data_IF_965725224071
#
_entry.id   IF_965725224071
#
_cell.length_a   1.000
_cell.length_b   1.000
_cell.length_c   1.000
_cell.angle_alpha   90.00
_cell.angle_beta   90.00
_cell.angle_gamma   90.00
#
_symmetry.space_group_name_H-M   'P 1'
#
loop_
_entity.id
_entity.type
_entity.pdbx_description
1 polymer ?
#
# COMPACT_ATOMS: atom_id res chain seq x y z
N UNK A 1 1.75 -7.50 -41.20
CA UNK A 1 1.09 -7.97 -40.17
C UNK A 1 1.47 -6.98 -38.27
N UNK A 2 0.49 -6.41 -38.19
CA UNK A 2 0.13 -5.76 -37.00
C UNK A 2 0.96 -5.82 -35.78
N UNK A 3 1.80 -5.11 -35.26
CA UNK A 3 2.18 -4.95 -33.44
C UNK A 3 2.51 -3.37 -33.58
N UNK A 4 2.13 -2.46 -33.49
CA UNK A 4 1.16 -2.25 -31.83
C UNK A 4 2.67 -1.29 -31.24
N UNK A 5 2.65 0.05 -31.59
CA UNK A 5 3.13 1.19 -31.15
C UNK A 5 2.21 1.24 -29.57
N UNK A 6 3.07 1.28 -28.89
CA UNK A 6 2.89 1.53 -27.31
C UNK A 6 3.83 2.07 -27.05
N UNK A 7 3.45 3.59 -27.45
CA UNK A 7 3.89 5.33 -26.13
C UNK A 7 5.18 4.41 -25.52
N UNK A 8 6.53 5.20 -26.11
CA UNK A 8 6.94 5.73 -25.74
C UNK A 8 7.09 7.13 -24.96
N UNK A 9 6.02 7.32 -24.17
CA UNK A 9 5.67 8.50 -23.50
C UNK A 9 6.78 9.40 -22.56
N UNK A 10 7.51 9.97 -23.20
CA UNK A 10 8.83 10.43 -22.35
C UNK A 10 8.23 11.17 -20.77
N UNK A 11 8.89 9.58 -19.71
CA UNK A 11 8.99 10.16 -18.55
C UNK A 11 9.51 11.19 -18.31
N UNK A 12 8.89 12.63 -17.67
CA UNK A 12 9.44 13.73 -17.21
C UNK A 12 10.89 13.47 -16.24
N UNK A 13 11.29 14.19 -16.23
CA UNK A 13 12.92 14.07 -15.32
C UNK A 13 12.63 13.44 -13.79
N UNK A 14 11.39 14.59 -12.97
CA UNK A 14 10.98 14.23 -11.97
C UNK A 14 10.02 12.94 -11.62
N UNK A 15 9.59 12.17 -12.51
CA UNK A 15 8.85 10.83 -12.33
C UNK A 15 9.62 10.30 -12.26
N UNK A 16 10.67 9.88 -13.23
CA UNK A 16 11.91 8.96 -12.93
C UNK A 16 12.90 9.11 -11.09
N UNK A 17 12.53 10.18 -10.95
CA UNK A 17 13.03 10.81 -9.65
C UNK A 17 12.75 9.82 -8.71
N UNK A 18 11.09 9.69 -8.35
CA UNK A 18 10.21 9.71 -8.10
C UNK A 18 10.01 8.02 -7.82
N UNK A 19 10.22 7.37 -9.16
CA UNK A 19 10.49 6.15 -8.84
C UNK A 19 11.32 5.21 -8.80
N UNK A 20 12.66 6.00 -8.13
CA UNK A 20 14.25 6.09 -8.18
C UNK A 20 14.37 5.72 -6.72
N UNK A 21 13.52 6.73 -5.68
CA UNK A 21 13.36 7.12 -4.66
C UNK A 21 12.69 6.09 -4.11
N UNK A 22 11.49 5.24 -4.54
CA UNK A 22 10.44 4.54 -4.03
C UNK A 22 11.24 3.17 -4.04
N UNK A 23 11.69 2.86 -5.21
CA UNK A 23 12.71 1.44 -5.14
C UNK A 23 14.25 1.60 -3.99
N UNK A 24 14.88 2.81 -3.67
CA UNK A 24 15.51 2.89 -3.23
C UNK A 24 14.84 2.82 -1.46
N UNK A 25 13.64 3.29 -1.09
CA UNK A 25 13.02 2.99 0.36
C UNK A 25 12.71 1.14 0.32
N UNK A 26 12.50 0.99 -0.78
CA UNK A 26 12.04 -0.64 -0.98
C UNK A 26 13.37 -1.39 -0.33
N UNK A 27 14.54 -1.02 -1.69
CA UNK A 27 15.79 -1.78 -1.17
C UNK A 27 16.29 -1.49 0.29
N UNK A 28 16.09 -0.33 1.10
CA UNK A 28 16.73 -0.30 2.24
C UNK A 28 15.72 -1.05 3.42
N UNK A 29 14.35 -1.28 3.45
CA UNK A 29 13.33 -2.06 3.77
C UNK A 29 13.67 -2.93 3.64
N UNK A 30 14.04 -4.09 2.85
CA UNK A 30 14.05 -5.11 2.46
C UNK A 30 15.87 -5.72 3.03
N UNK A 31 16.54 -5.08 3.25
CA UNK A 31 17.52 -5.10 3.72
C UNK A 31 17.32 -5.49 5.15
N UNK A 32 16.45 -5.47 6.21
CA UNK A 32 16.47 -5.64 7.64
C UNK A 32 16.35 -6.91 7.38
N UNK A 33 17.04 -7.82 8.29
CA UNK A 33 16.77 -9.31 8.58
C UNK A 33 15.66 -8.92 9.26
N UNK A 34 14.62 -10.47 8.27
CA UNK A 34 13.06 -10.78 9.10
C UNK A 34 12.10 -10.19 8.20
N UNK A 35 12.47 -9.59 7.43
CA UNK A 35 11.22 -8.64 6.44
C UNK A 35 11.49 -10.24 4.75
N UNK A 36 10.26 -10.10 5.30
CA UNK A 36 9.76 -10.95 4.14
C UNK A 36 9.06 -10.55 2.59
N UNK A 37 8.98 -9.68 2.53
CA UNK A 37 8.34 -8.93 1.26
C UNK A 37 8.13 -7.15 1.60
N UNK A 38 7.96 -6.50 0.56
CA UNK A 38 7.37 -5.12 1.04
C UNK A 38 6.40 -4.87 0.15
N UNK A 39 5.36 -3.88 0.17
CA UNK A 39 4.44 -3.88 -0.89
C UNK A 39 4.12 -2.51 -0.61
N UNK A 40 3.49 -1.41 -2.25
CA UNK A 40 2.98 -0.68 -1.59
C UNK A 40 1.73 -0.42 -2.40
N UNK A 41 0.90 -0.09 -1.51
CA UNK A 41 -0.95 -0.18 -2.26
C UNK A 41 -1.75 0.56 -2.34
N UNK A 42 -2.12 0.99 -3.42
CA UNK A 42 -2.91 1.84 -3.62
C UNK A 42 -4.01 1.90 -3.15
N UNK A 43 -4.80 3.33 -2.43
CA UNK A 43 -6.31 3.12 -1.91
C UNK A 43 -7.32 1.89 -2.36
N UNK A 44 -7.39 1.49 -3.25
CA UNK A 44 -7.97 0.82 -4.60
C UNK A 44 -7.97 -0.62 -4.42
N UNK A 45 -6.89 -1.16 -3.18
CA UNK A 45 -5.62 -2.53 -3.16
C UNK A 45 -4.55 -3.05 -3.96
N UNK A 46 -4.76 -2.15 -5.11
CA UNK A 46 -3.66 -2.60 -6.42
C UNK A 46 -2.31 -2.39 -5.72
N UNK A 47 -1.74 -3.48 -6.12
CA UNK A 47 -0.13 -3.91 -5.65
C UNK A 47 0.75 -2.60 -6.72
N UNK A 48 1.08 -1.52 -5.97
CA UNK A 48 1.86 -0.96 -7.18
C UNK A 48 3.52 -1.09 -7.31
N UNK A 49 4.18 -1.31 -6.16
CA UNK A 49 5.62 -2.16 -6.09
C UNK A 49 5.56 -3.52 -5.06
N UNK A 50 5.49 -4.22 -5.73
CA UNK A 50 5.52 -5.23 -5.09
C UNK A 50 7.16 -6.14 -4.99
N UNK A 51 7.58 -6.52 -3.80
CA UNK A 51 9.15 -6.94 -3.60
C UNK A 51 8.82 -8.37 -2.93
N UNK A 52 9.20 -9.41 -2.89
CA UNK A 52 8.74 -10.98 -2.24
C UNK A 52 9.64 -11.39 -2.21
N UNK A 53 10.11 -12.08 -0.83
CA UNK A 53 11.24 -12.78 -0.83
C UNK A 53 10.82 -14.31 -1.00
N UNK A 54 9.85 -14.82 -0.72
CA UNK A 54 9.09 -15.69 -0.35
C UNK A 54 8.00 -16.44 -1.29
N UNK A 55 6.98 -15.97 -1.33
CA UNK A 55 6.06 -16.47 -2.69
C UNK A 55 5.15 -15.18 -3.21
N UNK A 56 5.32 -14.79 -4.44
CA UNK A 56 4.37 -14.63 -4.95
C UNK A 56 2.71 -14.80 -5.32
N UNK A 57 2.73 -15.80 -5.16
CA UNK A 57 1.28 -16.26 -4.75
C UNK A 57 0.21 -15.71 -3.63
N UNK A 58 1.22 -15.51 -2.11
CA UNK A 58 0.48 -14.94 -1.47
C UNK A 58 0.27 -13.44 -1.36
N UNK A 59 0.94 -12.86 -2.70
CA UNK A 59 0.95 -11.31 -2.38
C UNK A 59 -0.42 -10.54 -2.47
N UNK A 60 -1.33 -11.25 -3.34
CA UNK A 60 -2.60 -10.59 -3.73
C UNK A 60 -3.06 -11.06 -2.34
N UNK A 61 -3.20 -12.01 -1.58
CA UNK A 61 -3.74 -11.98 -0.14
C UNK A 61 -3.88 -10.97 0.52
N UNK A 62 -2.37 -11.01 1.08
CA UNK A 62 -1.62 -9.71 1.96
C UNK A 62 -1.91 -8.72 1.65
N UNK A 63 -2.42 -8.17 -0.11
CA UNK A 63 -2.64 -6.94 -0.09
C UNK A 63 -4.07 -6.51 0.08
N UNK A 64 -5.01 -7.78 -0.38
CA UNK A 64 -6.94 -7.62 -0.12
C UNK A 64 -6.71 -7.62 1.72
N UNK A 65 -6.05 -8.68 2.47
CA UNK A 65 -6.27 -8.32 4.13
C UNK A 65 -5.30 -7.03 4.91
N UNK A 66 -4.84 -6.08 4.19
CA UNK A 66 -4.07 -4.81 4.64
C UNK A 66 -5.07 -4.28 4.45
N UNK A 67 -5.81 -4.05 3.06
CA UNK A 67 -6.65 -3.42 2.13
C UNK A 67 -7.77 -3.30 3.47
N UNK A 68 -8.39 -4.35 3.64
CA UNK A 68 -9.33 -4.58 4.65
C UNK A 68 -9.54 -4.08 6.17
N UNK A 69 -8.11 -3.77 6.22
CA UNK A 69 -7.57 -3.16 7.87
C UNK A 69 -7.18 -1.78 7.34
N UNK A 70 -6.90 -1.35 6.53
CA UNK A 70 -6.96 0.13 6.34
C UNK A 70 -8.11 1.07 6.27
N UNK A 71 -9.30 0.10 5.54
CA UNK A 71 -10.66 0.27 5.35
C UNK A 71 -10.90 0.08 6.65
N UNK A 72 -11.21 -0.49 7.75
CA UNK A 72 -11.74 -0.81 8.77
C UNK A 72 -11.11 0.56 9.63
N UNK A 73 -9.63 0.86 9.33
CA UNK A 73 -9.34 1.64 10.43
C UNK A 73 -9.97 3.24 9.65
N UNK A 74 -10.35 3.64 8.71
CA UNK A 74 -11.03 4.45 7.95
C UNK A 74 -12.28 4.81 8.50
N UNK A 75 -13.26 3.55 9.27
CA UNK A 75 -14.51 3.66 9.65
C UNK A 75 -14.34 4.08 11.51
N UNK A 76 -12.84 3.83 11.84
CA UNK A 76 -13.05 3.95 13.28
C UNK A 76 -12.51 5.25 13.04
N UNK A 77 -13.61 6.40 13.63
CA UNK A 77 -13.52 7.78 13.94
C UNK A 77 -12.57 7.48 15.35
N UNK A 78 -11.30 7.28 15.43
CA UNK A 78 -10.88 8.04 16.71
C UNK A 78 -10.15 9.18 16.75
N UNK A 79 -10.67 9.48 17.85
CA UNK A 79 -9.78 11.22 18.62
C UNK A 79 -8.60 11.24 18.78
N UNK A 80 -7.79 11.71 17.64
CA UNK A 80 -6.34 11.92 17.95
C UNK A 80 -5.67 11.99 16.53
N UNK A 81 -4.24 11.60 16.83
CA UNK A 81 -3.72 10.78 15.65
C UNK A 81 -3.96 10.59 14.64
N UNK A 82 -3.67 10.12 13.31
CA UNK A 82 -3.84 9.42 12.90
C UNK A 82 -3.30 8.20 12.72
N UNK A 83 -3.55 6.42 12.58
CA UNK A 83 -3.16 5.37 13.16
C UNK A 83 -1.89 5.25 11.98
N UNK A 84 -0.58 5.43 12.53
CA UNK A 84 0.29 5.16 11.28
C UNK A 84 0.77 3.96 11.35
N UNK A 85 0.52 3.00 12.07
CA UNK A 85 1.16 1.56 11.95
C UNK A 85 0.37 0.66 12.78
N UNK A 86 -0.29 -0.50 11.68
CA UNK A 86 -0.93 -1.74 12.81
C UNK A 86 -0.01 -2.72 12.43
N UNK A 87 -0.08 -3.94 13.27
CA UNK A 87 0.29 -5.06 13.83
C UNK A 87 -0.33 -5.77 13.33
N UNK A 88 -0.30 -6.89 12.72
CA UNK A 88 -1.23 -8.13 12.61
C UNK A 88 0.01 -9.20 12.73
N UNK A 89 -0.89 -10.16 13.64
CA UNK A 89 0.24 -11.29 14.14
C UNK A 89 -0.42 -12.42 13.35
N UNK A 90 0.15 -13.25 12.59
CA UNK A 90 -0.27 -14.85 12.70
C UNK A 90 0.57 -16.19 12.77
N UNK A 91 0.11 -17.00 12.13
CA UNK A 91 0.62 -18.48 12.68
C UNK A 91 2.17 -18.54 12.49
N UNK A 92 2.90 -17.83 10.92
CA UNK A 92 4.10 -17.69 10.65
C UNK A 92 4.74 -16.36 10.36
N UNK A 93 4.38 -15.57 10.91
CA UNK A 93 4.94 -14.51 11.49
C UNK A 93 4.01 -12.82 11.87
N UNK A 94 4.08 -11.26 11.45
CA UNK A 94 4.00 -10.47 11.50
C UNK A 94 3.29 -9.66 10.15
N UNK A 95 2.65 -8.96 9.98
CA UNK A 95 2.44 -8.06 9.01
C UNK A 95 2.27 -7.03 9.37
N UNK A 96 2.46 -6.21 9.32
CA UNK A 96 2.91 -4.39 9.52
C UNK A 96 2.29 -3.70 8.45
N UNK A 97 1.43 -3.29 8.86
CA UNK A 97 0.87 -2.11 7.91
C UNK A 97 0.85 -0.55 8.30
N UNK A 98 1.58 0.55 7.38
CA UNK A 98 1.87 1.68 7.84
C UNK A 98 0.99 2.58 6.62
N UNK A 99 -0.01 3.17 7.13
CA UNK A 99 -0.72 4.17 6.57
C UNK A 99 -0.25 5.71 6.70
N UNK A 100 -1.05 6.65 6.16
CA UNK A 100 -0.72 7.81 6.37
C UNK A 100 0.61 8.54 6.32
N UNK A 101 1.57 7.99 5.55
CA UNK A 101 3.20 8.18 5.24
C UNK A 101 3.33 9.66 4.65
N UNK A 102 2.19 9.47 4.65
CA UNK A 102 2.71 10.67 3.04
C UNK A 102 3.67 10.31 1.98
N UNK A 103 3.11 9.22 1.27
CA UNK A 103 4.43 8.35 0.13
C UNK A 103 2.99 8.10 -0.75
N UNK A 104 3.70 9.26 -2.04
CA UNK A 104 3.01 9.68 -3.20
C UNK A 104 3.58 8.23 -4.15
N UNK A 105 2.70 7.60 -4.67
CA UNK A 105 2.60 7.42 -6.00
C UNK A 105 2.37 7.40 -7.27
N UNK A 106 2.48 7.01 -8.19
CA UNK A 106 2.05 7.27 -9.34
C UNK A 106 0.93 5.64 -10.00
N UNK A 107 -0.39 6.25 -10.15
CA UNK A 107 -0.88 5.21 -10.98
C UNK A 107 -1.24 5.94 -12.17
N UNK A 108 -2.23 4.72 -13.28
CA UNK A 108 -2.88 5.54 -14.41
C UNK A 108 -3.72 6.44 -14.06
N UNK A 109 -4.42 6.64 -12.82
CA UNK A 109 -5.60 7.46 -12.35
C UNK A 109 -5.04 9.04 -11.86
N UNK A 110 -3.25 8.92 -11.70
CA UNK A 110 -3.11 10.32 -10.98
C UNK A 110 -1.78 9.86 -9.96
N UNK A 111 -1.38 10.61 -9.13
CA UNK A 111 -0.60 10.42 -7.65
C UNK A 111 -1.44 10.70 -6.51
N UNK A 112 -1.62 8.88 -6.47
CA UNK A 112 -1.99 8.29 -4.94
C UNK A 112 -1.72 8.28 -3.80
N UNK A 113 -1.66 8.81 -2.60
CA UNK A 113 -1.13 8.08 -1.07
C UNK A 113 -0.81 6.86 -1.32
N UNK A 114 -0.02 5.99 -0.92
CA UNK A 114 0.39 4.44 -0.90
C UNK A 114 0.22 4.08 0.85
N UNK A 115 -0.22 2.88 0.82
CA UNK A 115 0.26 2.11 2.03
C UNK A 115 1.38 1.66 2.06
N UNK A 116 2.16 1.28 2.77
CA UNK A 116 3.35 0.18 2.88
C UNK A 116 2.97 -0.70 3.87
N UNK A 117 3.18 -2.21 3.05
CA UNK A 117 2.93 -3.45 3.48
C UNK A 117 4.01 -4.18 3.71
N UNK A 118 4.22 -4.59 4.98
CA UNK A 118 5.45 -5.61 5.52
C UNK A 118 5.11 -6.77 5.85
N UNK A 119 5.49 -7.70 5.10
CA UNK A 119 5.16 -9.30 5.85
C UNK A 119 6.62 -9.28 6.43
N UNK A 120 6.79 -9.75 7.50
CA UNK A 120 8.12 -10.25 8.58
C UNK A 120 7.64 -11.69 9.34
N UNK A 121 9.10 -11.72 9.77
CA UNK A 121 8.95 -13.12 11.20
C UNK A 121 8.44 -12.41 12.02
N UNK A 122 8.20 -13.38 13.16
CA UNK A 122 8.02 -13.01 14.21
C UNK A 122 8.52 -12.05 15.12
N UNK A 123 10.76 -12.28 15.47
CA UNK A 123 11.14 -12.56 15.59
C UNK A 123 12.35 -10.73 15.04
N UNK A 124 11.73 -10.01 14.29
CA UNK A 124 11.75 -8.77 13.31
C UNK A 124 11.84 -7.69 14.63
N UNK A 125 13.05 -6.68 14.53
CA UNK A 125 13.49 -5.88 15.02
C UNK A 125 12.78 -4.95 14.58
N UNK A 126 11.54 -4.66 15.17
CA UNK A 126 10.47 -3.87 14.64
C UNK A 126 11.20 -1.95 15.11
N UNK A 127 12.13 -1.99 16.09
CA UNK A 127 12.29 -0.65 15.98
C UNK A 127 13.57 -0.29 15.22
N UNK A 128 14.23 -1.33 14.78
CA UNK A 128 15.55 -0.96 13.78
C UNK A 128 14.66 -0.47 12.30
N UNK A 129 13.95 -1.44 12.25
CA UNK A 129 12.98 -1.34 11.22
C UNK A 129 12.29 0.26 11.05
N UNK A 130 11.66 0.30 11.81
CA UNK A 130 10.66 1.79 12.25
C UNK A 130 11.84 3.05 11.92
N UNK A 131 12.76 3.13 12.26
CA UNK A 131 13.78 3.73 12.36
C UNK A 131 14.61 3.68 10.89
N UNK A 132 14.83 2.74 9.68
CA UNK A 132 15.29 2.77 8.84
C UNK A 132 14.00 3.45 7.88
N UNK A 133 12.79 3.27 8.09
CA UNK A 133 11.89 3.80 7.19
C UNK A 133 11.57 5.06 7.56
N UNK A 134 11.42 5.33 8.89
CA UNK A 134 11.54 6.72 8.82
C UNK A 134 12.64 7.55 8.58
N UNK A 135 13.73 6.75 8.76
CA UNK A 135 14.76 7.89 7.56
C UNK A 135 14.80 7.71 6.12
N UNK A 136 14.45 6.87 5.43
CA UNK A 136 14.09 6.94 4.06
C UNK A 136 13.23 7.74 3.73
N UNK A 137 11.76 7.91 4.60
CA UNK A 137 10.58 8.62 4.15
C UNK A 137 10.76 9.99 4.45
N UNK A 138 11.91 10.01 5.47
CA UNK A 138 11.88 11.69 5.02
C UNK A 138 12.87 12.56 4.29
N UNK A 139 13.49 11.59 3.59
CA UNK A 139 14.34 11.94 2.90
C UNK A 139 13.56 12.18 1.38
N UNK A 140 12.64 11.27 1.11
CA UNK A 140 11.57 11.48 -0.04
C UNK A 140 10.76 12.67 0.33
N UNK A 141 10.22 13.03 1.19
CA UNK A 141 9.47 14.16 1.93
C UNK A 141 10.24 15.49 1.88
N UNK A 142 11.35 15.25 2.05
CA UNK A 142 12.17 16.74 1.89
C UNK A 142 12.52 16.85 0.77
N UNK A 143 12.66 16.28 -0.11
CA UNK A 143 13.13 16.26 -1.21
C UNK A 143 11.16 16.35 -2.48
N UNK A 144 10.44 15.86 -1.94
CA UNK A 144 8.74 16.44 -2.44
C UNK A 144 8.52 18.00 -1.89
N UNK A 145 9.07 18.39 -0.56
CA UNK A 145 8.81 19.31 0.12
C UNK A 145 9.40 20.70 -0.90
N UNK A 146 10.41 20.33 -1.58
CA UNK A 146 12.12 21.28 -1.85
C UNK A 146 11.10 21.66 -3.31
N UNK A 147 9.90 20.24 -4.11
CA UNK A 147 9.37 20.93 -5.10
C UNK A 147 8.08 21.89 -5.63
N UNK A 148 7.62 22.62 -4.60
CA UNK A 148 6.65 23.46 -4.19
C UNK A 148 5.17 22.67 -3.80
N UNK A 149 4.59 22.83 -3.15
CA UNK A 149 3.29 23.14 -2.58
C UNK A 149 2.79 22.08 -3.56
N UNK A 150 2.29 20.88 -2.60
CA UNK A 150 1.37 19.92 -2.54
C UNK A 150 0.92 19.92 -1.48
N UNK A 151 -0.61 20.40 -1.32
CA UNK A 151 -1.41 20.43 0.15
C UNK A 151 -1.78 19.07 -1.02
N UNK A 152 -1.45 18.28 0.43
CA UNK A 152 -1.84 16.36 0.75
C UNK A 152 -3.35 17.18 0.14
N UNK A 153 -3.76 16.23 -0.66
CA UNK A 153 -5.09 16.10 -0.74
C UNK A 153 -5.94 15.20 0.39
N UNK A 154 -5.94 15.95 1.36
CA UNK A 154 -6.79 15.16 2.21
C UNK A 154 -8.05 14.22 1.93
N UNK A 155 -8.05 13.28 1.32
CA UNK A 155 -9.37 12.17 1.00
C UNK A 155 -9.92 12.98 1.73
N UNK A 156 -10.91 13.87 1.19
CA UNK A 156 -12.63 13.83 1.99
C UNK A 156 -12.69 12.26 2.07
N UNK A 157 -12.99 12.07 3.59
CA UNK A 157 -13.82 10.86 4.13
C UNK A 157 -15.61 10.76 3.14
N UNK A 158 -14.90 10.57 1.48
CA UNK A 158 -16.20 10.07 0.43
C UNK A 158 -15.92 8.59 0.83
N UNK A 159 -16.66 8.19 2.01
CA UNK A 159 -17.21 6.87 1.66
C UNK A 159 -17.51 6.56 0.52
N UNK A 160 -16.58 6.09 -0.26
CA UNK A 160 -16.41 4.90 -1.19
C UNK A 160 -17.06 3.92 -1.12
N UNK A 161 -18.02 3.56 0.14
CA UNK A 161 -19.30 2.25 -0.08
C UNK A 161 -19.90 2.68 -1.03
N UNK A 162 -19.48 2.30 -2.47
CA UNK A 162 -20.23 1.91 -3.12
C UNK A 162 -20.93 1.03 -2.66
N UNK A 163 -22.23 0.92 -2.15
CA UNK A 163 -23.19 0.02 -2.04
C UNK A 163 -23.04 -0.55 -3.74
N UNK A 164 -22.31 -1.46 -3.61
CA UNK A 164 -22.32 -2.19 -5.11
C UNK A 164 -23.88 -2.53 -4.22
N UNK A 165 -24.97 -2.80 -5.07
CA UNK A 165 -26.07 -2.93 -4.87
C UNK A 165 -26.14 -4.52 -5.24
N UNK A 166 -26.48 -5.42 -4.23
CA UNK A 166 -25.77 -7.03 -4.26
C UNK A 166 -27.14 -7.47 -5.63
N UNK A 167 -26.65 -7.59 -6.70
CA UNK A 167 -27.64 -8.38 -7.70
C UNK A 167 -28.30 -9.43 -7.21
N UNK A 168 -29.88 -9.40 -7.67
CA UNK A 168 -30.71 -10.41 -6.83
C UNK A 168 -29.97 -11.83 -7.49
N UNK A 169 -29.17 -12.06 -8.49
CA UNK A 169 -28.77 -13.77 -8.25
C UNK A 169 -27.83 -14.02 -7.23
N UNK A 170 -26.76 -12.90 -6.25
CA UNK A 170 -25.91 -13.36 -5.72
C UNK A 170 -26.76 -13.79 -4.10
N UNK A 171 -27.99 -13.41 -3.83
CA UNK A 171 -28.76 -13.80 -3.09
C UNK A 171 -29.45 -15.47 -2.77
N UNK A 172 -29.43 -15.69 -4.41
CA UNK A 172 -29.87 -16.72 -4.93
C UNK A 172 -28.90 -17.83 -4.40
N UNK A 173 -27.61 -17.25 -4.67
CA UNK A 173 -26.18 -18.27 -4.10
C UNK A 173 -26.13 -18.45 -2.98
N UNK A 174 -26.19 -17.38 -2.01
CA UNK A 174 -25.78 -17.15 -0.75
C UNK A 174 -26.91 -18.40 -0.48
N UNK A 175 -28.68 -18.29 -0.51
CA UNK A 175 -29.16 -19.34 0.13
C UNK A 175 -29.49 -20.79 -0.83
N UNK A 176 -28.66 -21.10 -1.52
CA UNK A 176 -28.17 -22.41 -1.87
C UNK A 176 -26.85 -23.03 -1.12
N UNK A 177 -26.08 -22.02 -1.15
CA UNK A 177 -24.88 -22.45 0.08
C UNK A 177 -25.59 -22.70 1.53
N UNK A 178 -26.72 -21.94 1.68
CA UNK A 178 -26.83 -22.30 3.29
C UNK A 178 -27.83 -23.32 3.40
N UNK A 179 -28.23 -23.96 1.98
CA UNK A 179 -29.33 -24.99 2.19
C UNK A 179 -28.63 -26.14 2.23
N UNK A 180 -26.94 -26.26 1.71
CA UNK A 180 -26.56 -27.36 1.67
C UNK A 180 -25.65 -27.65 2.87
#
# INVERSE_FOLDING_TARGET
MSLGIFGLLGHSDKERRLDAWIEQIITEIKAVEGVKGVFLLNPQGEVCYPFDQADHALTPLIAEAALDVVQALAVFELTGNPIQEVKLNYSDGVLLIYDCLGLMIKTPKGLEEACLVIPCSKAINRPHLRMIMKVALTRVQKNQKNGRNRTPVSQSKAATLTRVKVEPTLHKLLDTVRSA
#
